data_IF_958836753743
#
_entry.id   IF_958836753743
#
_cell.length_a   1.000
_cell.length_b   1.000
_cell.length_c   1.000
_cell.angle_alpha   90.00
_cell.angle_beta   90.00
_cell.angle_gamma   90.00
#
_symmetry.space_group_name_H-M   'P 1'
#
loop_
_entity.id
_entity.type
_entity.pdbx_description
1 polymer ?
#
# COMPACT_ATOMS: atom_id res chain seq x y z
N UNK A 1 1.59 -0.14 -32.06
CA UNK A 1 0.80 -1.03 -32.01
C UNK A 1 0.52 -1.45 -30.44
N UNK A 2 -0.08 -1.13 -29.50
CA UNK A 2 -0.41 -1.33 -28.19
C UNK A 2 -1.07 -0.35 -27.87
N UNK A 3 -2.68 -0.79 -27.40
CA UNK A 3 -3.38 -0.37 -26.36
C UNK A 3 -4.05 0.54 -26.00
N UNK A 4 -4.64 0.96 -27.06
CA UNK A 4 -5.84 2.39 -26.94
C UNK A 4 -6.48 2.28 -25.93
N UNK A 5 -6.46 2.26 -24.88
CA UNK A 5 -7.62 2.51 -23.35
C UNK A 5 -9.20 1.80 -24.06
N UNK A 6 -10.01 0.29 -23.49
CA UNK A 6 -10.82 -0.01 -23.14
C UNK A 6 -11.79 0.86 -22.97
N UNK A 7 -11.45 1.99 -21.49
CA UNK A 7 -12.47 2.34 -20.72
C UNK A 7 -12.41 4.44 -21.06
N UNK A 8 -11.82 4.83 -21.92
CA UNK A 8 -11.99 5.35 -22.95
C UNK A 8 -12.53 5.14 -23.66
N UNK A 9 -13.28 3.97 -24.42
CA UNK A 9 -13.67 3.55 -25.26
C UNK A 9 -15.03 3.56 -24.75
N UNK A 10 -15.26 2.55 -23.95
CA UNK A 10 -16.25 2.88 -23.34
C UNK A 10 -16.74 3.99 -22.52
N UNK A 11 -16.43 4.77 -22.53
CA UNK A 11 -17.00 6.26 -21.83
C UNK A 11 -17.19 7.10 -23.07
N UNK A 12 -16.71 7.30 -24.10
CA UNK A 12 -16.89 7.48 -25.56
C UNK A 12 -18.13 6.56 -26.05
N UNK A 13 -18.44 5.75 -25.73
CA UNK A 13 -19.70 5.20 -26.62
C UNK A 13 -21.14 5.68 -25.48
N UNK A 14 -20.82 6.15 -23.95
CA UNK A 14 -21.62 6.77 -23.50
C UNK A 14 -21.89 8.23 -23.15
N UNK A 15 -20.88 9.02 -24.02
CA UNK A 15 -20.87 10.15 -24.57
C UNK A 15 -19.78 10.82 -23.10
N UNK A 16 -19.27 10.71 -22.70
CA UNK A 16 -17.85 11.05 -22.07
C UNK A 16 -16.72 11.28 -22.94
N UNK A 17 -15.78 12.21 -22.60
CA UNK A 17 -15.23 12.95 -23.13
C UNK A 17 -13.59 12.01 -22.80
N UNK A 18 -12.75 11.80 -23.89
CA UNK A 18 -11.53 10.98 -23.95
C UNK A 18 -11.01 11.59 -22.99
N UNK A 19 -10.66 11.70 -21.36
CA UNK A 19 -10.10 11.71 -20.47
C UNK A 19 -8.51 11.23 -20.41
N UNK A 20 -7.81 11.96 -20.18
CA UNK A 20 -6.46 11.16 -19.62
C UNK A 20 -6.21 11.51 -18.13
N UNK A 21 -6.89 10.34 -17.20
CA UNK A 21 -7.26 10.02 -16.09
C UNK A 21 -5.74 10.43 -15.07
N UNK A 22 -4.43 10.04 -15.79
CA UNK A 22 -2.87 9.82 -15.18
C UNK A 22 -2.16 11.57 -15.97
N UNK A 23 -2.95 12.04 -16.46
CA UNK A 23 -2.16 13.77 -16.39
C UNK A 23 -3.38 14.85 -15.72
N UNK A 24 -4.68 14.12 -15.16
CA UNK A 24 -5.43 15.32 -14.27
C UNK A 24 -4.95 14.77 -13.07
N UNK A 25 -5.53 15.63 -11.97
CA UNK A 25 -5.79 15.79 -10.48
C UNK A 25 -6.20 14.43 -10.21
N UNK A 26 -6.75 13.84 -11.11
CA UNK A 26 -7.49 12.19 -10.51
C UNK A 26 -6.52 10.93 -10.76
N UNK A 27 -5.33 11.36 -11.09
CA UNK A 27 -4.01 10.51 -11.45
C UNK A 27 -3.90 9.53 -9.76
N UNK A 28 -3.66 10.69 -9.11
CA UNK A 28 -3.90 10.06 -7.35
C UNK A 28 -4.95 9.07 -6.93
N UNK A 29 -6.19 9.00 -7.26
CA UNK A 29 -7.14 8.40 -7.17
C UNK A 29 -6.90 6.96 -7.84
N UNK A 30 -6.54 7.19 -8.96
CA UNK A 30 -6.43 5.84 -10.00
C UNK A 30 -5.07 4.81 -9.43
N UNK A 31 -4.13 5.51 -9.22
CA UNK A 31 -3.32 5.28 -8.71
C UNK A 31 -3.07 4.32 -7.05
N UNK A 32 -4.02 5.05 -6.68
CA UNK A 32 -4.56 4.65 -4.85
C UNK A 32 -5.40 3.26 -5.39
N UNK A 33 -6.61 3.31 -6.36
CA UNK A 33 -7.53 2.33 -6.63
C UNK A 33 -7.09 1.01 -7.21
N UNK A 34 -5.83 1.56 -8.24
CA UNK A 34 -5.01 0.18 -8.80
C UNK A 34 -3.94 -0.24 -7.59
N UNK A 35 -3.48 0.65 -6.61
CA UNK A 35 -2.88 0.09 -5.10
C UNK A 35 -3.66 -0.64 -4.33
N UNK A 36 -4.74 -0.26 -4.13
CA UNK A 36 -5.48 -1.37 -2.90
C UNK A 36 -6.35 -2.58 -3.69
N UNK A 37 -6.65 -2.59 -5.07
CA UNK A 37 -6.59 -3.73 -5.81
C UNK A 37 -5.75 -4.84 -5.33
N UNK A 38 -4.35 -4.46 -6.18
CA UNK A 38 -3.22 -5.01 -6.03
C UNK A 38 -3.25 -5.88 -4.21
N UNK A 39 -3.16 -4.87 -3.49
CA UNK A 39 -2.97 -5.46 -2.13
C UNK A 39 -3.74 -6.13 -1.60
N UNK A 40 -4.97 -6.46 -2.04
CA UNK A 40 -6.21 -6.98 -1.20
C UNK A 40 -6.38 -8.64 -1.37
N UNK A 41 -5.80 -8.80 -2.48
CA UNK A 41 -5.77 -10.23 -2.05
C UNK A 41 -4.73 -10.52 -1.20
N UNK A 42 -3.40 -10.48 -0.92
CA UNK A 42 -2.28 -10.49 -0.09
C UNK A 42 -3.20 -9.93 1.79
N UNK A 43 -3.86 -9.42 1.63
CA UNK A 43 -4.51 -8.99 3.01
C UNK A 43 -5.20 -9.96 3.66
N UNK A 44 -6.36 -10.03 2.24
CA UNK A 44 -7.42 -11.34 2.75
C UNK A 44 -6.72 -12.52 3.16
N UNK A 45 -5.75 -13.11 2.70
CA UNK A 45 -4.84 -14.58 2.36
C UNK A 45 -4.68 -14.35 4.02
N UNK A 46 -3.67 -13.37 4.59
CA UNK A 46 -3.07 -13.05 5.89
C UNK A 46 -4.12 -13.19 6.80
N UNK A 47 -5.24 -12.26 6.57
CA UNK A 47 -6.37 -12.41 8.06
C UNK A 47 -6.88 -13.76 7.68
N UNK A 48 -7.45 -14.54 6.43
CA UNK A 48 -7.73 -15.61 6.98
C UNK A 48 -7.25 -16.77 7.17
N UNK A 49 -5.47 -16.79 7.38
CA UNK A 49 -4.49 -17.92 7.90
C UNK A 49 -5.11 -17.37 8.92
N UNK A 50 -4.86 -16.39 10.16
CA UNK A 50 -5.45 -15.73 11.22
C UNK A 50 -6.94 -16.55 11.69
N UNK A 51 -7.77 -16.14 11.22
CA UNK A 51 -9.13 -16.68 11.24
C UNK A 51 -9.29 -17.87 11.17
N UNK A 52 -8.11 -18.82 10.57
CA UNK A 52 -8.48 -20.30 10.65
C UNK A 52 -8.24 -20.95 11.84
N UNK A 53 -7.14 -19.69 12.41
CA UNK A 53 -6.51 -20.49 13.63
C UNK A 53 -7.00 -20.26 15.00
N UNK A 54 -8.28 -19.73 14.75
CA UNK A 54 -9.15 -19.76 15.78
C UNK A 54 -10.28 -20.87 16.35
N UNK A 55 -9.81 -21.45 17.31
CA UNK A 55 -10.62 -22.54 17.29
C UNK A 55 -12.38 -22.59 17.45
N UNK A 56 -12.89 -23.44 16.74
CA UNK A 56 -14.48 -23.38 16.79
C UNK A 56 -15.32 -24.01 18.11
N UNK A 57 -14.73 -24.29 18.78
CA UNK A 57 -14.74 -24.18 20.21
C UNK A 57 -15.41 -22.70 20.96
N UNK A 58 -14.26 -21.97 20.74
CA UNK A 58 -15.02 -20.73 21.41
C UNK A 58 -16.31 -20.04 20.77
N UNK A 59 -16.43 -20.36 19.74
CA UNK A 59 -17.99 -20.10 18.75
C UNK A 59 -19.06 -20.56 19.51
N UNK A 60 -18.61 -21.58 19.63
CA UNK A 60 -19.58 -22.69 20.41
C UNK A 60 -19.89 -22.14 21.58
N UNK A 61 -19.22 -21.91 22.61
CA UNK A 61 -19.00 -21.63 24.03
C UNK A 61 -19.91 -20.26 24.00
N UNK A 62 -19.52 -19.19 23.18
CA UNK A 62 -19.98 -18.19 22.83
C UNK A 62 -21.93 -17.84 22.12
N UNK A 63 -22.10 -18.82 21.93
CA UNK A 63 -23.49 -19.31 21.58
C UNK A 63 -24.10 -19.71 22.40
N UNK A 64 -23.40 -20.72 23.36
CA UNK A 64 -24.38 -21.46 25.30
C UNK A 64 -24.66 -20.03 25.64
N UNK A 65 -23.65 -19.66 25.65
CA UNK A 65 -23.89 -18.20 26.55
C UNK A 65 -25.07 -17.14 25.67
N UNK A 66 -25.44 -17.18 24.46
CA UNK A 66 -26.59 -17.11 23.81
C UNK A 66 -25.85 -15.26 22.84
N UNK A 67 -24.48 -15.26 22.55
CA UNK A 67 -24.17 -14.45 22.08
C UNK A 67 -24.41 -14.46 20.61
N UNK A 68 -24.72 -12.85 20.24
CA UNK A 68 -25.77 -12.89 18.60
C UNK A 68 -23.82 -12.69 17.91
N UNK A 69 -24.62 -12.86 16.28
CA UNK A 69 -23.03 -12.87 15.07
C UNK A 69 -22.04 -11.80 15.60
N UNK A 70 -22.55 -10.22 15.57
CA UNK A 70 -21.75 -8.51 16.11
C UNK A 70 -20.90 -9.36 17.49
N UNK A 71 -21.11 -9.91 18.51
CA UNK A 71 -20.68 -10.39 19.74
C UNK A 71 -19.82 -11.05 19.18
N UNK A 72 -19.96 -12.13 18.62
CA UNK A 72 -19.21 -13.03 18.22
C UNK A 72 -17.89 -12.46 17.64
N UNK A 73 -18.46 -11.47 16.92
CA UNK A 73 -17.11 -10.90 15.79
C UNK A 73 -16.64 -9.94 16.59
N UNK A 74 -16.73 -8.92 17.75
CA UNK A 74 -16.12 -8.00 18.77
C UNK A 74 -15.65 -8.96 19.64
N UNK A 75 -15.62 -9.84 20.12
CA UNK A 75 -15.48 -10.47 21.49
C UNK A 75 -14.71 -11.56 21.08
N UNK A 76 -15.31 -12.54 20.17
CA UNK A 76 -14.59 -13.78 20.05
C UNK A 76 -13.42 -13.62 18.67
N UNK A 77 -13.80 -13.11 17.78
CA UNK A 77 -12.96 -12.84 16.78
C UNK A 77 -11.93 -11.87 16.81
N UNK A 78 -12.48 -10.35 16.64
CA UNK A 78 -11.48 -9.67 16.89
C UNK A 78 -9.99 -9.75 17.61
N UNK A 79 -10.21 -9.68 19.25
CA UNK A 79 -8.99 -10.25 19.84
C UNK A 79 -8.03 -11.15 19.59
N UNK A 80 -8.78 -12.35 19.36
CA UNK A 80 -8.14 -13.75 18.54
C UNK A 80 -6.94 -13.08 17.64
N UNK A 81 -7.79 -12.51 16.48
CA UNK A 81 -6.93 -11.57 15.13
C UNK A 81 -6.37 -10.40 15.26
N UNK A 82 -5.50 -10.10 16.80
CA UNK A 82 -5.10 -9.27 17.00
C UNK A 82 -3.69 -9.20 16.39
N UNK A 83 -3.24 -10.02 16.67
CA UNK A 83 -2.22 -10.52 16.35
C UNK A 83 -1.59 -10.13 14.00
N UNK A 84 -2.55 -10.98 13.67
CA UNK A 84 -3.23 -11.53 12.15
C UNK A 84 -3.38 -10.11 11.79
N UNK A 85 -3.83 -8.99 12.22
CA UNK A 85 -4.03 -7.67 11.65
C UNK A 85 -3.16 -7.02 11.84
N UNK A 86 -2.39 -6.84 12.87
CA UNK A 86 -1.07 -6.00 13.08
C UNK A 86 0.33 -6.70 12.31
N UNK A 87 -0.24 -7.72 12.03
CA UNK A 87 0.95 -8.27 11.00
C UNK A 87 0.30 -7.85 9.31
N UNK A 88 -0.85 -7.46 9.06
CA UNK A 88 -1.49 -7.57 7.82
C UNK A 88 -1.28 -5.68 7.83
N UNK A 89 -1.29 -4.91 8.70
CA UNK A 89 -1.04 -3.55 8.49
C UNK A 89 0.08 -3.30 8.65
N UNK A 90 0.77 -4.07 9.45
CA UNK A 90 2.51 -3.65 9.26
C UNK A 90 2.94 -4.32 7.80
N UNK A 91 2.70 -5.35 6.84
CA UNK A 91 2.87 -5.24 5.63
C UNK A 91 2.29 -4.52 4.73
N UNK A 92 1.23 -3.74 4.93
CA UNK A 92 0.43 -3.23 3.92
C UNK A 92 0.94 -1.68 3.96
N UNK A 93 1.52 -1.25 5.30
CA UNK A 93 2.60 -0.18 6.03
C UNK A 93 3.91 0.00 4.92
N UNK A 94 4.60 -1.19 4.85
CA UNK A 94 5.98 -1.36 4.33
C UNK A 94 5.55 -1.55 2.40
N UNK A 95 4.91 -1.89 2.22
CA UNK A 95 4.01 -1.87 0.69
C UNK A 95 3.73 -0.81 0.01
N UNK A 96 3.13 0.58 0.98
CA UNK A 96 2.85 1.79 0.74
C UNK A 96 4.17 2.32 0.24
N UNK A 97 5.04 2.48 1.04
CA UNK A 97 6.37 2.82 1.06
C UNK A 97 6.91 2.08 -0.06
N UNK A 98 6.78 1.22 -0.68
CA UNK A 98 7.79 0.76 -1.64
C UNK A 98 6.81 0.51 -2.94
N UNK A 99 5.31 1.41 -3.09
CA UNK A 99 4.38 1.57 -4.58
C UNK A 99 5.07 1.80 -5.73
N UNK A 100 6.49 2.23 -5.72
CA UNK A 100 6.81 3.14 -6.43
C UNK A 100 7.46 2.67 -8.18
N UNK A 101 7.42 1.43 -8.16
CA UNK A 101 7.33 0.41 -9.42
C UNK A 101 5.84 0.45 -10.23
N UNK A 102 4.62 0.25 -9.62
CA UNK A 102 3.35 0.52 -10.08
C UNK A 102 3.17 2.12 -10.20
N UNK A 103 3.44 3.00 -9.65
CA UNK A 103 3.47 4.20 -10.14
C UNK A 103 4.27 5.03 -11.40
N UNK A 104 5.60 4.23 -11.36
CA UNK A 104 6.19 4.18 -12.69
C UNK A 104 5.63 3.10 -13.88
N UNK A 105 5.07 2.12 -13.34
CA UNK A 105 4.55 2.13 -14.80
C UNK A 105 3.04 2.22 -15.38
N UNK A 106 2.91 2.96 -14.79
CA UNK A 106 1.44 3.69 -14.74
C UNK A 106 1.51 4.86 -15.76
N UNK A 107 2.61 5.52 -14.68
CA UNK A 107 2.88 7.46 -14.95
C UNK A 107 3.45 7.50 -16.06
N UNK A 108 4.59 6.42 -16.53
CA UNK A 108 5.97 6.93 -16.84
C UNK A 108 6.95 7.68 -16.02
N UNK A 109 7.75 8.19 -16.56
CA UNK A 109 9.37 8.68 -15.86
C UNK A 109 9.18 10.08 -15.90
N UNK A 110 8.18 10.93 -16.14
CA UNK A 110 7.22 11.99 -15.95
C UNK A 110 5.77 12.57 -15.47
N UNK A 111 4.99 11.51 -14.33
CA UNK A 111 4.09 11.30 -14.23
C UNK A 111 3.27 13.10 -13.54
N UNK A 112 2.27 13.29 -13.24
CA UNK A 112 2.13 14.12 -12.79
C UNK A 112 2.35 14.07 -11.47
N UNK A 113 2.92 15.52 -11.21
CA UNK A 113 2.91 15.73 -9.57
C UNK A 113 2.74 15.52 -8.42
N UNK A 114 1.01 15.03 -9.00
CA UNK A 114 0.44 14.64 -7.41
C UNK A 114 0.61 13.25 -7.30
N UNK A 115 1.49 12.67 -8.42
CA UNK A 115 1.80 11.40 -8.07
C UNK A 115 3.64 11.23 -8.19
N UNK A 116 4.53 11.78 -8.46
CA UNK A 116 5.64 12.24 -8.60
C UNK A 116 6.10 11.93 -7.09
N UNK A 117 6.99 10.29 -7.19
CA UNK A 117 7.66 10.00 -6.24
C UNK A 117 8.97 10.16 -6.79
N UNK A 118 9.93 9.81 -5.59
CA UNK A 118 11.54 9.52 -5.13
C UNK A 118 12.45 8.63 -6.26
N UNK A 119 11.71 7.71 -6.79
CA UNK A 119 12.27 7.43 -8.03
C UNK A 119 12.27 7.77 -9.23
N UNK A 120 11.16 8.71 -9.06
CA UNK A 120 10.79 9.80 -10.70
C UNK A 120 12.24 10.95 -10.70
N UNK A 121 12.32 11.65 -9.41
CA UNK A 121 13.66 12.18 -9.01
C UNK A 121 15.03 11.67 -9.91
N UNK A 122 15.14 10.34 -8.96
CA UNK A 122 16.57 10.01 -9.21
C UNK A 122 16.74 9.49 -10.68
N UNK A 123 15.79 8.68 -10.89
CA UNK A 123 15.91 8.11 -12.56
C UNK A 123 16.28 9.78 -13.53
N UNK A 124 14.96 10.69 -13.58
CA UNK A 124 15.20 11.84 -14.12
C UNK A 124 16.82 12.86 -14.28
N UNK A 125 17.09 12.66 -12.90
CA UNK A 125 18.20 13.50 -12.73
C UNK A 125 19.40 12.95 -13.10
N UNK A 126 19.99 11.16 -13.29
CA UNK A 126 20.42 10.42 -14.06
C UNK A 126 20.51 10.52 -15.65
N UNK A 127 19.49 10.80 -16.33
CA UNK A 127 18.98 10.58 -17.65
C UNK A 127 19.81 12.37 -18.24
N UNK A 128 19.56 13.10 -17.19
CA UNK A 128 19.78 14.61 -17.31
C UNK A 128 21.42 14.81 -16.76
N UNK A 129 21.88 13.92 -16.89
CA UNK A 129 23.60 13.67 -16.64
C UNK A 129 24.03 14.78 -15.22
N UNK A 130 23.06 14.77 -14.48
CA UNK A 130 22.84 15.95 -13.17
C UNK A 130 23.60 15.12 -11.96
N UNK A 131 24.95 14.64 -12.40
CA UNK A 131 25.56 13.82 -11.02
C UNK A 131 25.69 14.57 -9.71
N UNK A 132 25.80 16.09 -9.75
CA UNK A 132 25.99 16.55 -8.54
C UNK A 132 24.69 16.22 -7.46
N UNK A 133 23.32 17.12 -8.30
CA UNK A 133 22.31 16.63 -7.73
C UNK A 133 21.66 15.57 -6.89
N UNK A 134 22.08 14.18 -7.45
CA UNK A 134 22.31 12.83 -7.59
C UNK A 134 23.20 12.42 -6.36
N UNK A 135 24.09 13.13 -6.24
CA UNK A 135 25.32 12.88 -5.31
C UNK A 135 23.99 13.19 -3.95
N UNK A 136 24.03 14.33 -3.82
CA UNK A 136 23.31 15.54 -2.41
C UNK A 136 22.34 14.51 -2.13
N UNK A 137 21.24 14.08 -3.26
CA UNK A 137 20.03 13.35 -3.05
C UNK A 137 20.49 12.16 -2.63
N UNK A 138 21.00 11.26 -2.37
CA UNK A 138 21.91 10.17 -2.33
C UNK A 138 22.32 9.61 -0.87
N UNK A 139 22.85 10.69 -0.59
CA UNK A 139 23.44 11.04 0.87
C UNK A 139 22.79 11.51 1.73
N UNK A 140 21.99 12.77 1.62
CA UNK A 140 20.54 12.77 2.16
C UNK A 140 19.80 11.80 2.34
N UNK A 141 19.37 10.52 1.42
CA UNK A 141 18.51 9.45 1.57
C UNK A 141 19.29 8.77 2.42
N UNK A 142 20.52 8.82 2.63
CA UNK A 142 21.32 7.62 3.46
C UNK A 142 21.21 8.52 4.73
N UNK A 143 21.19 9.42 4.81
CA UNK A 143 21.15 9.93 6.41
C UNK A 143 20.01 9.87 6.97
N UNK A 144 19.19 9.93 6.48
CA UNK A 144 17.43 9.93 6.63
C UNK A 144 17.38 8.51 7.43
N UNK A 145 17.77 7.66 6.36
CA UNK A 145 17.11 6.39 6.48
C UNK A 145 18.39 5.75 7.56
N UNK A 146 19.31 6.02 7.91
CA UNK A 146 20.53 6.08 8.92
C UNK A 146 19.65 6.32 10.62
N UNK A 147 19.18 7.61 10.13
CA UNK A 147 18.51 8.23 11.49
C UNK A 147 17.44 7.32 12.13
N UNK A 148 16.22 7.63 10.92
CA UNK A 148 15.34 6.67 11.26
C UNK A 148 15.30 4.93 11.56
N UNK A 149 16.72 4.40 11.14
CA UNK A 149 16.38 2.53 11.82
C UNK A 149 17.02 3.25 13.10
N UNK A 150 17.90 3.96 13.17
CA UNK A 150 18.68 3.81 14.42
C UNK A 150 17.92 4.25 15.52
N UNK A 151 16.76 4.84 15.43
CA UNK A 151 15.64 5.55 16.10
C UNK A 151 14.99 4.82 16.27
N UNK A 152 14.22 3.77 15.60
CA UNK A 152 13.31 2.39 15.36
C UNK A 152 14.42 1.45 16.40
N UNK A 153 15.47 0.95 15.94
CA UNK A 153 16.44 0.15 16.66
C UNK A 153 16.46 0.23 18.37
N UNK A 154 16.77 1.91 18.11
CA UNK A 154 16.72 1.84 19.89
C UNK A 154 15.85 1.86 20.66
N UNK A 155 14.19 2.12 20.25
CA UNK A 155 13.19 1.77 20.54
C UNK A 155 12.81 0.41 21.06
N UNK A 156 13.27 -0.50 20.35
CA UNK A 156 13.05 -2.17 20.08
C UNK A 156 14.13 -2.07 21.48
N UNK A 157 15.09 -1.59 21.43
CA UNK A 157 15.89 -2.21 22.21
C UNK A 157 16.11 -1.75 23.48
N UNK A 158 15.41 -0.84 23.77
CA UNK A 158 14.68 0.13 25.27
C UNK A 158 13.07 -0.93 25.82
N UNK A 159 13.00 -2.12 25.00
CA UNK A 159 11.86 -2.95 24.98
C UNK A 159 12.37 -4.52 25.75
N UNK A 160 13.46 -4.46 25.33
CA UNK A 160 14.00 -5.84 26.08
C UNK A 160 14.69 -5.80 27.15
N UNK A 161 14.93 -4.72 27.75
CA UNK A 161 15.80 -4.50 28.72
C UNK A 161 14.95 -4.06 29.91
#
# INVERSE_FOLDING_TARGET
MRGKWSVNRFLALVGGGREKWLETSWALGVAVILYLWKNIGYSIILLLSGLITISENQYLSAEIDGAGSFQKFRYVTTPQMWHSVFFALLFSMINAFKCFREIFLIGGKHPNPDIYMLQHFINNSFENFNYNKLSVASVLMFAVITIVVGIFYSWIRRREV
#
